data_IF_114030494432
#
_entry.id   IF_114030494432
#
_cell.length_a   1.000
_cell.length_b   1.000
_cell.length_c   1.000
_cell.angle_alpha   90.00
_cell.angle_beta   90.00
_cell.angle_gamma   90.00
#
_symmetry.space_group_name_H-M   'P 1'
#
loop_
_entity.id
_entity.type
_entity.pdbx_description
1 polymer ?
#
# COMPACT_ATOMS: atom_id res chain seq x y z
N UNK A 1 53.22 41.23 5.11
CA UNK A 1 52.92 39.79 5.50
C UNK A 1 51.78 39.27 6.40
N UNK A 2 51.65 39.83 7.32
CA UNK A 2 50.54 39.39 8.25
C UNK A 2 49.09 39.52 7.72
N UNK A 3 48.55 40.45 7.05
CA UNK A 3 47.37 40.92 6.19
C UNK A 3 46.43 39.89 5.10
N UNK A 4 47.88 38.95 4.85
CA UNK A 4 47.46 38.48 3.35
C UNK A 4 46.99 36.45 3.97
N UNK A 5 47.29 36.50 5.59
CA UNK A 5 46.60 35.28 6.44
C UNK A 5 45.50 35.36 6.76
N UNK A 6 45.29 36.51 6.98
CA UNK A 6 44.14 36.82 7.76
C UNK A 6 42.52 36.63 6.55
N UNK A 7 42.94 37.59 5.36
CA UNK A 7 41.63 36.90 3.82
C UNK A 7 41.63 35.58 3.79
N UNK A 8 42.62 35.39 3.32
CA UNK A 8 42.52 33.37 3.18
C UNK A 8 41.66 32.74 4.44
N UNK A 9 42.00 32.79 5.10
CA UNK A 9 41.35 32.35 6.62
C UNK A 9 39.42 32.68 6.54
N UNK A 10 39.46 33.87 6.26
CA UNK A 10 37.99 34.37 6.11
C UNK A 10 36.94 33.71 4.54
N UNK A 11 37.72 33.73 3.87
CA UNK A 11 37.65 33.02 2.48
C UNK A 11 36.77 31.83 2.81
N UNK A 12 37.93 31.17 3.25
CA UNK A 12 37.70 29.47 3.34
C UNK A 12 36.39 28.88 4.17
N UNK A 13 36.30 29.59 5.47
CA UNK A 13 35.25 29.62 6.52
C UNK A 13 34.02 29.86 5.74
N UNK A 14 33.71 31.09 4.95
CA UNK A 14 32.85 31.52 4.01
C UNK A 14 32.08 30.54 2.97
N UNK A 15 33.28 29.67 2.51
CA UNK A 15 33.13 28.87 1.66
C UNK A 15 32.23 27.56 2.40
N UNK A 16 32.72 27.28 3.46
CA UNK A 16 32.49 26.32 3.97
C UNK A 16 31.23 26.02 4.48
N UNK A 17 30.75 27.34 4.69
CA UNK A 17 29.51 27.78 6.04
C UNK A 17 28.44 27.88 4.68
N UNK A 18 28.75 28.20 3.35
CA UNK A 18 27.38 27.77 2.24
C UNK A 18 27.69 26.46 1.24
N UNK A 19 28.75 25.72 1.45
CA UNK A 19 28.63 24.40 1.03
C UNK A 19 27.70 23.41 2.27
N UNK A 20 27.73 23.69 3.35
CA UNK A 20 27.05 23.11 4.44
C UNK A 20 25.49 23.60 4.77
N UNK A 21 24.87 24.67 4.36
CA UNK A 21 23.65 25.32 3.97
C UNK A 21 23.02 24.76 2.86
N UNK A 22 23.58 24.92 1.44
CA UNK A 22 23.60 24.01 0.16
C UNK A 22 23.34 22.52 0.71
N UNK A 23 23.61 21.47 1.48
CA UNK A 23 23.50 20.27 1.75
C UNK A 23 22.78 19.78 2.73
N UNK A 24 21.85 21.05 3.74
CA UNK A 24 20.91 20.60 4.56
C UNK A 24 19.67 21.14 3.85
N UNK A 25 19.38 21.61 2.14
CA UNK A 25 18.52 21.74 1.84
C UNK A 25 18.02 20.40 0.62
N UNK A 26 18.41 19.50 0.64
CA UNK A 26 18.39 18.15 0.20
C UNK A 26 17.49 17.39 0.56
N UNK A 27 16.55 17.53 1.64
CA UNK A 27 15.60 16.63 2.64
C UNK A 27 14.48 16.53 1.08
N UNK A 28 14.23 15.56 0.42
CA UNK A 28 12.62 15.60 -0.09
C UNK A 28 11.80 15.68 0.69
N UNK A 29 10.56 16.45 0.45
CA UNK A 29 9.28 16.12 1.00
C UNK A 29 8.98 14.91 0.64
N UNK A 30 8.38 14.50 1.81
CA UNK A 30 7.68 13.42 2.61
C UNK A 30 6.57 13.63 3.27
N UNK A 31 5.28 12.75 2.52
CA UNK A 31 4.16 13.41 3.64
C UNK A 31 3.65 11.79 3.41
N UNK A 32 3.26 11.35 4.58
CA UNK A 32 2.44 9.95 4.97
C UNK A 32 0.86 9.89 4.91
N UNK A 33 0.42 9.36 4.06
CA UNK A 33 -1.45 9.62 3.74
C UNK A 33 -1.88 8.22 4.52
N UNK A 34 -1.56 8.61 5.74
CA UNK A 34 -2.35 7.53 6.81
C UNK A 34 -3.78 8.18 7.51
N UNK A 35 -4.23 8.92 7.25
CA UNK A 35 -5.72 9.59 7.31
C UNK A 35 -6.56 10.25 6.19
N UNK A 36 -8.19 9.79 6.92
CA UNK A 36 -9.02 10.07 6.14
C UNK A 36 -9.56 9.29 5.26
N UNK A 37 -9.08 7.76 5.37
CA UNK A 37 -9.41 6.68 4.67
C UNK A 37 -10.96 6.21 5.09
N UNK A 38 -11.44 5.71 4.24
CA UNK A 38 -13.03 5.08 4.00
C UNK A 38 -12.58 3.97 3.10
N UNK A 39 -13.49 2.40 3.56
CA UNK A 39 -13.25 1.57 2.55
C UNK A 39 -14.77 1.29 2.61
N UNK A 40 -15.11 0.42 1.57
CA UNK A 40 -16.73 -0.28 1.13
C UNK A 40 -16.24 -1.99 0.34
N UNK A 41 -17.11 -2.63 0.40
CA UNK A 41 -17.40 -3.67 -0.44
C UNK A 41 -17.83 -2.81 -1.67
N UNK A 42 -16.73 -3.44 -2.91
CA UNK A 42 -17.02 -2.91 -4.40
C UNK A 42 -18.67 -2.99 -4.72
N UNK A 43 -19.49 -3.51 -4.62
CA UNK A 43 -20.83 -3.71 -4.89
C UNK A 43 -21.29 -2.90 -4.18
N UNK A 44 -21.10 -2.66 -3.01
CA UNK A 44 -22.18 -1.73 -1.98
C UNK A 44 -21.97 -0.32 -2.09
N UNK A 45 -22.88 0.56 -1.91
CA UNK A 45 -22.66 2.21 -1.48
C UNK A 45 -22.40 2.51 -0.02
N UNK A 46 -22.59 1.85 0.49
CA UNK A 46 -22.14 2.41 2.00
C UNK A 46 -20.63 2.23 2.50
N UNK A 47 -20.04 3.26 2.68
CA UNK A 47 -18.66 3.85 3.29
C UNK A 47 -18.55 3.88 4.59
N UNK A 48 -17.81 3.14 4.95
CA UNK A 48 -17.34 3.20 6.85
C UNK A 48 -15.41 3.84 6.68
N UNK A 49 -15.22 3.88 7.73
CA UNK A 49 -14.40 4.32 8.38
C UNK A 49 -12.92 3.18 8.14
N UNK A 50 -11.84 3.61 7.61
CA UNK A 50 -10.96 2.98 7.35
C UNK A 50 -9.41 3.25 7.66
N UNK A 51 -8.61 1.93 8.67
CA UNK A 51 -7.84 2.38 9.31
C UNK A 51 -6.45 1.84 8.13
N UNK A 52 -5.31 2.67 8.20
CA UNK A 52 -4.20 2.70 6.85
C UNK A 52 -2.76 3.25 7.79
N UNK A 53 -1.76 2.26 7.91
CA UNK A 53 -1.73 0.81 7.72
C UNK A 53 -2.98 0.06 8.47
N UNK A 54 -3.66 -0.92 7.64
CA UNK A 54 -4.48 -2.26 7.78
C UNK A 54 -4.88 -2.94 6.75
N UNK A 55 -6.13 -3.65 7.26
CA UNK A 55 -6.60 -4.94 6.58
C UNK A 55 -7.98 -4.79 6.81
N UNK A 56 -8.76 -5.70 5.69
CA UNK A 56 -10.07 -5.44 5.71
C UNK A 56 -10.86 -5.93 7.09
N UNK A 57 -10.51 -7.35 7.61
CA UNK A 57 -10.32 -7.71 9.14
C UNK A 57 -10.80 -6.86 9.86
N UNK A 58 -9.77 -6.39 9.68
CA UNK A 58 -9.22 -5.12 11.53
C UNK A 58 -10.98 -3.91 11.35
N UNK A 59 -10.43 -3.62 9.58
CA UNK A 59 -11.32 -2.37 9.46
C UNK A 59 -13.26 -2.57 9.34
N UNK A 60 -13.26 -4.12 9.29
CA UNK A 60 -14.70 -4.61 9.56
C UNK A 60 -15.36 -4.94 11.00
N UNK A 61 -13.96 -5.32 11.36
CA UNK A 61 -14.40 -5.47 13.13
C UNK A 61 -14.32 -4.39 14.34
N UNK A 62 -13.37 -3.35 13.33
CA UNK A 62 -13.53 -2.11 14.41
C UNK A 62 -14.84 -1.24 14.03
N UNK A 63 -15.65 -1.62 12.72
CA UNK A 63 -16.89 -1.06 12.57
C UNK A 63 -17.94 -1.77 12.44
N UNK A 64 -17.90 -2.70 13.77
CA UNK A 64 -19.01 -3.47 14.06
C UNK A 64 -19.41 -4.80 13.17
N UNK A 65 -19.05 -4.60 11.87
CA UNK A 65 -19.83 -5.67 10.81
C UNK A 65 -19.64 -6.93 10.61
N UNK A 66 -18.51 -7.31 11.47
CA UNK A 66 -18.04 -8.54 11.91
C UNK A 66 -17.77 -8.26 13.58
N UNK A 67 -18.17 -9.92 14.32
CA UNK A 67 -17.73 -9.93 15.45
C UNK A 67 -16.07 -11.04 15.40
N UNK A 68 -15.05 -10.44 16.41
CA UNK A 68 -13.81 -11.24 16.79
C UNK A 68 -13.62 -12.48 16.02
N UNK A 69 -12.58 -12.39 15.50
CA UNK A 69 -12.18 -13.57 14.57
C UNK A 69 -12.14 -14.96 15.21
N UNK A 70 -11.50 -14.59 16.14
CA UNK A 70 -10.18 -15.41 17.10
C UNK A 70 -11.47 -16.22 18.54
N UNK A 71 -12.87 -15.41 18.40
CA UNK A 71 -13.51 -15.65 19.52
C UNK A 71 -14.31 -17.24 18.90
N UNK A 72 -13.95 -18.26 19.62
CA UNK A 72 -15.18 -19.64 19.05
C UNK A 72 -14.82 -19.54 17.77
N UNK A 73 -16.00 -19.81 17.00
CA UNK A 73 -16.08 -20.28 15.39
C UNK A 73 -16.61 -19.40 14.75
N UNK A 74 -16.17 -18.16 15.19
CA UNK A 74 -16.69 -16.75 14.47
C UNK A 74 -15.95 -16.91 13.05
N UNK A 75 -14.79 -17.51 12.99
CA UNK A 75 -13.95 -17.45 11.62
C UNK A 75 -14.47 -18.23 10.23
N UNK A 76 -15.73 -19.06 10.69
CA UNK A 76 -16.44 -20.18 9.96
C UNK A 76 -17.55 -19.20 9.09
N UNK A 77 -17.80 -18.09 10.18
CA UNK A 77 -18.76 -17.45 9.61
C UNK A 77 -18.58 -16.02 8.70
N UNK A 78 -17.16 -16.04 8.49
CA UNK A 78 -16.21 -14.53 8.20
C UNK A 78 -15.45 -15.16 6.51
N UNK A 79 -15.90 -16.72 5.99
CA UNK A 79 -15.22 -16.95 4.90
C UNK A 79 -15.75 -16.04 3.65
N UNK A 80 -16.78 -15.42 3.64
CA UNK A 80 -17.00 -14.40 3.16
C UNK A 80 -16.54 -12.96 2.21
N UNK A 81 -15.26 -12.98 3.09
CA UNK A 81 -14.96 -11.62 3.46
C UNK A 81 -13.95 -11.54 1.82
N UNK A 82 -13.19 -13.26 1.66
CA UNK A 82 -12.20 -13.16 0.66
C UNK A 82 -12.80 -13.47 -0.58
N UNK A 83 -14.24 -13.50 -0.23
CA UNK A 83 -14.59 -13.37 -1.67
C UNK A 83 -15.06 -12.38 -2.29
N UNK A 84 -14.92 -11.01 -2.01
CA UNK A 84 -15.32 -9.97 -2.39
C UNK A 84 -14.19 -8.95 -2.52
N UNK A 85 -14.77 -8.47 -3.71
CA UNK A 85 -13.89 -7.31 -3.82
C UNK A 85 -14.16 -5.69 -2.59
N UNK A 86 -13.05 -5.05 -2.22
CA UNK A 86 -12.90 -3.85 -1.70
C UNK A 86 -12.47 -3.09 -2.21
N UNK A 87 -12.59 -1.68 -1.98
CA UNK A 87 -12.08 -0.32 -2.67
C UNK A 87 -12.07 0.44 -1.45
N UNK A 88 -10.88 0.88 -1.48
CA UNK A 88 -9.93 1.95 -0.09
C UNK A 88 -10.07 3.44 -1.27
N UNK A 89 -10.79 4.32 0.13
CA UNK A 89 -10.67 5.81 -0.58
C UNK A 89 -9.89 6.93 -0.07
N UNK A 90 -9.17 7.89 0.04
CA UNK A 90 -8.95 8.89 0.54
C UNK A 90 -8.70 9.93 -0.48
N UNK A 91 -8.59 11.39 -0.07
CA UNK A 91 -8.32 12.81 -0.60
C UNK A 91 -7.39 13.33 -0.18
N UNK A 92 -6.21 13.92 -1.07
CA UNK A 92 -5.19 14.79 -0.28
C UNK A 92 -4.99 15.79 -1.13
N UNK A 93 -4.33 16.92 -0.57
CA UNK A 93 -4.25 18.21 -1.00
C UNK A 93 -2.76 18.52 -0.70
N UNK A 94 -1.66 18.24 -1.83
CA UNK A 94 -0.36 19.27 -1.92
C UNK A 94 -0.02 20.57 -1.95
N UNK A 95 0.91 21.39 -1.24
CA UNK A 95 1.33 22.54 -1.19
C UNK A 95 2.27 22.68 -2.17
N UNK A 96 1.37 23.98 -3.03
CA UNK A 96 2.14 24.57 -4.22
C UNK A 96 3.08 24.63 -4.89
N UNK A 97 3.73 24.35 -3.88
CA UNK A 97 5.71 24.50 -3.89
C UNK A 97 5.95 23.12 -4.08
N UNK A 98 5.28 22.03 -3.60
CA UNK A 98 5.49 21.00 -3.95
C UNK A 98 5.03 20.29 -5.16
N UNK A 99 3.69 21.08 -5.91
CA UNK A 99 2.93 20.88 -7.08
C UNK A 99 4.19 21.33 -8.37
N UNK A 100 5.15 21.71 -7.79
CA UNK A 100 6.30 22.27 -8.96
C UNK A 100 7.17 21.36 -8.93
N UNK A 101 7.80 20.60 -7.82
CA UNK A 101 8.87 19.48 -7.99
C UNK A 101 8.92 19.08 -9.24
N UNK A 102 10.34 18.65 -9.71
CA UNK A 102 10.38 17.71 -10.50
C UNK A 102 9.83 16.30 -10.78
N UNK A 103 9.82 15.71 -9.74
CA UNK A 103 9.27 14.22 -9.08
C UNK A 103 8.10 14.49 -8.26
N UNK A 104 7.27 13.84 -8.27
CA UNK A 104 6.40 13.82 -7.42
C UNK A 104 5.84 12.02 -7.29
N UNK A 105 6.35 11.50 -6.35
CA UNK A 105 6.43 10.19 -6.34
C UNK A 105 4.99 9.11 -5.42
N UNK A 106 3.52 8.26 -5.74
CA UNK A 106 3.60 8.02 -4.76
C UNK A 106 4.22 6.56 -4.83
N UNK A 107 4.14 6.41 -2.92
CA UNK A 107 4.80 4.97 -3.16
C UNK A 107 4.22 4.10 -1.67
N UNK A 108 3.45 2.86 -2.16
CA UNK A 108 3.15 1.65 -1.06
C UNK A 108 3.69 0.86 -0.78
N UNK A 109 3.73 0.59 0.58
CA UNK A 109 5.32 -0.48 1.26
C UNK A 109 4.66 -1.50 1.44
N UNK A 110 3.54 -1.70 0.78
CA UNK A 110 2.66 -3.27 1.18
C UNK A 110 1.55 -2.98 0.47
N UNK A 111 0.97 -3.56 -0.66
CA UNK A 111 -0.56 -3.63 -0.81
C UNK A 111 -0.88 -5.23 -1.37
N UNK A 112 -1.93 -6.11 -0.25
CA UNK A 112 -2.30 -6.66 0.02
C UNK A 112 -3.57 -7.16 -0.93
N UNK A 113 -3.62 -8.12 -2.19
CA UNK A 113 -2.40 -8.69 -2.81
C UNK A 113 -2.68 -8.19 -4.04
N UNK A 114 -3.81 -8.43 -4.70
CA UNK A 114 -4.31 -7.65 -6.29
C UNK A 114 -5.11 -6.68 -6.07
N UNK A 115 -3.87 -5.46 -6.36
CA UNK A 115 -4.69 -4.16 -6.64
C UNK A 115 -4.85 -3.36 -7.63
N UNK A 116 -5.78 -2.50 -7.84
CA UNK A 116 -5.65 -1.41 -9.10
C UNK A 116 -5.50 -0.15 -7.85
N UNK A 117 -4.61 0.60 -8.89
CA UNK A 117 -4.58 1.91 -7.48
C UNK A 117 -4.89 2.79 -8.96
N UNK A 118 -6.11 3.81 -8.56
CA UNK A 118 -6.22 4.67 -9.32
C UNK A 118 -6.27 6.44 -8.36
N UNK A 119 -6.08 6.92 -9.17
CA UNK A 119 -5.98 8.81 -9.34
C UNK A 119 -6.75 9.26 -9.90
N UNK A 120 -7.85 10.28 -9.26
CA UNK A 120 -8.26 11.50 -10.11
C UNK A 120 -9.27 10.15 -11.42
N UNK A 121 -9.51 9.34 -10.92
CA UNK A 121 -10.05 8.13 -11.57
C UNK A 121 -9.02 7.65 -12.82
N UNK A 122 -8.05 8.20 -12.96
CA UNK A 122 -7.16 7.64 -13.59
C UNK A 122 -6.58 6.27 -13.46
N UNK A 123 -7.00 5.18 -13.66
CA UNK A 123 -5.54 4.06 -13.37
C UNK A 123 -4.16 3.99 -13.36
N UNK A 124 -3.31 4.18 -12.56
CA UNK A 124 -1.93 4.31 -12.14
C UNK A 124 -1.18 3.00 -12.07
N UNK A 125 -1.54 2.30 -11.24
CA UNK A 125 -0.69 1.14 -11.09
C UNK A 125 -1.73 0.04 -10.81
N UNK A 126 -1.58 -1.45 -11.17
CA UNK A 126 -1.59 -2.83 -10.84
C UNK A 126 -0.67 -3.45 -9.92
N UNK A 127 -1.00 -3.98 -8.63
CA UNK A 127 -0.31 -4.69 -8.19
C UNK A 127 -0.85 -6.23 -8.08
N UNK A 128 0.28 -6.64 -7.71
CA UNK A 128 0.03 -8.49 -7.48
C UNK A 128 0.94 -9.22 -6.61
N UNK A 129 1.51 -8.26 -5.80
CA UNK A 129 2.75 -9.55 -4.80
C UNK A 129 2.77 -8.22 -3.25
N UNK A 130 2.36 -8.96 -2.16
CA UNK A 130 2.36 -8.05 -0.90
C UNK A 130 3.01 -7.77 -0.36
N UNK A 131 4.32 -8.49 -0.71
CA UNK A 131 5.96 -8.06 -0.80
C UNK A 131 6.42 -7.51 -1.09
N UNK A 132 5.89 -6.68 -1.98
CA UNK A 132 6.94 -5.63 -2.63
C UNK A 132 6.34 -4.19 -2.13
N UNK A 133 7.52 -3.20 -2.24
CA UNK A 133 7.11 -1.62 -2.58
C UNK A 133 6.84 -1.57 -4.09
N UNK A 134 5.62 -0.55 -4.14
CA UNK A 134 5.22 -0.08 -5.43
C UNK A 134 5.35 1.32 -5.06
N UNK A 135 6.01 1.74 -6.14
CA UNK A 135 6.15 3.20 -6.71
C UNK A 135 5.83 3.29 -8.28
N UNK A 136 5.13 4.99 -8.55
CA UNK A 136 4.92 5.59 -9.39
C UNK A 136 4.78 6.88 -9.69
N UNK A 137 4.77 7.73 -10.35
CA UNK A 137 5.33 8.99 -10.70
C UNK A 137 3.57 9.40 -10.92
N UNK A 138 3.14 10.31 -9.70
CA UNK A 138 1.53 11.06 -9.92
C UNK A 138 1.48 12.04 -10.35
N UNK A 139 2.70 12.90 -10.99
CA UNK A 139 2.56 14.39 -11.13
C UNK A 139 1.73 14.44 -12.15
N UNK A 140 1.67 13.81 -13.52
CA UNK A 140 0.79 13.91 -14.63
C UNK A 140 -0.61 13.54 -14.44
N UNK A 141 -0.87 13.26 -13.08
CA UNK A 141 -1.87 12.68 -12.68
C UNK A 141 -2.81 13.34 -11.66
N UNK A 142 -2.00 14.88 -11.08
CA UNK A 142 -2.36 15.39 -9.62
C UNK A 142 -3.01 16.52 -10.61
N UNK A 143 -4.06 17.23 -9.68
CA UNK A 143 -5.04 18.63 -9.73
C UNK A 143 -4.37 19.39 -8.67
N UNK A 144 -5.04 20.83 -8.75
CA UNK A 144 -4.35 21.32 -8.10
C UNK A 144 -4.61 21.34 -6.40
N UNK A 145 -5.98 20.64 -6.32
CA UNK A 145 -6.86 20.12 -4.92
C UNK A 145 -7.51 19.07 -5.05
N UNK A 146 -7.96 18.38 -3.66
CA UNK A 146 -8.79 17.48 -3.65
C UNK A 146 -8.41 16.07 -4.53
N UNK A 147 -6.93 15.68 -4.20
CA UNK A 147 -6.92 14.76 -5.50
C UNK A 147 -7.17 13.59 -4.62
N UNK A 148 -8.33 12.46 -5.59
CA UNK A 148 -8.70 11.40 -4.80
C UNK A 148 -8.22 10.17 -5.28
N UNK A 149 -7.62 9.55 -4.72
CA UNK A 149 -6.56 8.17 -4.36
C UNK A 149 -7.93 7.39 -3.61
N UNK A 150 -7.69 6.26 -4.89
CA UNK A 150 -8.70 4.70 -4.29
C UNK A 150 -7.88 3.59 -5.13
N UNK A 151 -7.64 2.75 -4.00
CA UNK A 151 -7.17 1.26 -4.45
C UNK A 151 -8.49 0.28 -4.11
N UNK A 152 -8.10 -0.47 -5.63
CA UNK A 152 -9.48 -1.31 -5.51
C UNK A 152 -9.06 -2.36 -5.74
N UNK A 153 -9.20 -3.12 -4.51
CA UNK A 153 -8.68 -4.54 -3.94
C UNK A 153 -9.54 -5.79 -4.67
N UNK A 154 -9.18 -6.95 -5.76
CA UNK A 154 -9.60 -8.10 -6.09
C UNK A 154 -9.88 -8.95 -4.99
N UNK A 155 -11.01 -9.86 -5.04
CA UNK A 155 -10.57 -11.01 -4.01
C UNK A 155 -9.93 -12.46 -4.90
N UNK A 156 -8.93 -12.55 -3.89
CA UNK A 156 -7.70 -13.52 -4.45
C UNK A 156 -8.35 -14.52 -4.65
N UNK A 157 -9.17 -15.32 -3.72
CA UNK A 157 -10.14 -15.87 -4.60
C UNK A 157 -10.71 -16.63 -5.77
N UNK A 158 -11.28 -14.73 -6.56
CA UNK A 158 -11.53 -15.22 -7.62
C UNK A 158 -10.67 -15.02 -8.57
N UNK A 159 -9.53 -14.55 -8.29
CA UNK A 159 -8.43 -14.29 -8.80
C UNK A 159 -7.61 -16.03 -9.48
N UNK A 160 -7.71 -16.42 -8.48
CA UNK A 160 -6.94 -17.39 -8.45
C UNK A 160 -7.69 -19.06 -8.90
N UNK A 161 -8.81 -18.86 -8.43
CA UNK A 161 -9.78 -20.03 -8.91
C UNK A 161 -9.37 -20.67 -10.25
N UNK A 162 -9.65 -19.45 -11.83
CA UNK A 162 -9.64 -19.71 -12.64
C UNK A 162 -8.29 -20.28 -13.43
N UNK A 163 -7.04 -19.86 -12.48
CA UNK A 163 -5.98 -20.04 -12.56
C UNK A 163 -5.62 -21.50 -12.22
N UNK A 164 -6.30 -22.09 -10.88
CA UNK A 164 -6.24 -23.27 -10.63
C UNK A 164 -6.92 -24.43 -11.71
N UNK A 165 -8.44 -24.31 -12.07
CA UNK A 165 -9.05 -24.69 -12.93
C UNK A 165 -8.64 -25.19 -14.45
N UNK A 166 -7.70 -23.97 -15.05
CA UNK A 166 -7.19 -24.05 -16.16
C UNK A 166 -5.77 -25.07 -16.16
N UNK A 167 -5.14 -25.65 -15.22
CA UNK A 167 -3.88 -26.60 -14.96
C UNK A 167 -4.31 -28.05 -15.42
N UNK A 168 -3.79 -28.75 -15.88
CA UNK A 168 -3.82 -30.14 -15.96
C UNK A 168 -3.35 -30.62 -15.12
N UNK A 169 -2.89 -30.46 -13.91
CA UNK A 169 -2.52 -30.99 -12.80
C UNK A 169 -2.62 -29.91 -11.51
N UNK A 170 -3.02 -30.28 -10.53
CA UNK A 170 -2.99 -29.18 -9.12
C UNK A 170 -1.73 -29.53 -7.90
N UNK A 171 -1.03 -28.45 -7.46
CA UNK A 171 0.03 -28.32 -6.97
C UNK A 171 -0.80 -28.43 -5.21
N UNK A 172 0.32 -29.18 -4.60
CA UNK A 172 -0.06 -29.77 -3.21
C UNK A 172 0.18 -28.18 -2.65
N UNK A 173 -0.56 -28.08 -1.50
CA UNK A 173 -0.17 -27.09 -0.67
C UNK A 173 -1.40 -27.36 1.07
N UNK A 174 -0.45 -28.06 1.66
CA UNK A 174 -1.27 -29.13 2.78
C UNK A 174 -1.55 -28.08 3.80
N UNK A 175 -1.17 -26.84 3.82
CA UNK A 175 -1.99 -26.19 4.95
C UNK A 175 -2.76 -24.60 4.20
N UNK A 176 -3.22 -25.02 3.05
CA UNK A 176 -4.37 -24.33 2.53
C UNK A 176 -5.48 -25.03 3.05
N UNK A 177 -6.76 -24.06 3.49
CA UNK A 177 -7.87 -24.72 4.76
C UNK A 177 -9.03 -24.54 3.52
N UNK A 178 -8.15 -24.78 2.15
CA UNK A 178 -10.30 -24.27 1.12
C UNK A 178 -11.24 -25.21 1.50
N UNK A 179 -11.42 -26.16 2.20
CA UNK A 179 -12.36 -26.96 2.68
C UNK A 179 -13.41 -25.44 3.78
N UNK A 180 -12.33 -25.26 4.37
CA UNK A 180 -13.21 -24.49 5.51
C UNK A 180 -13.66 -22.80 4.43
N UNK A 181 -12.49 -22.13 3.86
CA UNK A 181 -13.11 -21.59 3.03
C UNK A 181 -14.04 -21.88 1.89
N UNK A 182 -14.57 -22.46 2.22
CA UNK A 182 -15.83 -23.37 0.67
C UNK A 182 -15.29 -23.08 -0.80
N UNK A 183 -14.02 -23.47 -0.77
CA UNK A 183 -14.55 -23.19 -2.06
C UNK A 183 -13.42 -25.09 -2.36
N UNK A 184 -13.63 -25.52 -1.58
CA UNK A 184 -13.76 -27.41 -1.79
C UNK A 184 -11.82 -27.75 -1.66
N UNK A 185 -11.88 -28.50 -2.60
CA UNK A 185 -10.08 -28.93 -3.07
C UNK A 185 -9.13 -28.03 -3.79
N UNK A 186 -9.76 -26.44 -4.04
CA UNK A 186 -9.28 -25.90 -4.69
C UNK A 186 -8.00 -25.30 -3.53
N UNK A 187 -7.49 -25.35 -3.72
CA UNK A 187 -6.12 -24.80 -3.22
C UNK A 187 -5.26 -23.88 -4.10
N UNK A 188 -5.90 -22.90 -3.76
CA UNK A 188 -5.61 -21.57 -4.17
C UNK A 188 -4.02 -20.50 -4.13
N UNK A 189 -3.70 -21.15 -2.66
CA UNK A 189 -2.83 -20.02 -2.15
C UNK A 189 -1.16 -19.82 -2.60
N UNK A 190 -0.99 -21.14 -3.47
CA UNK A 190 -0.03 -21.67 -4.18
C UNK A 190 0.08 -20.49 -5.87
N UNK A 191 -1.18 -19.62 -5.71
CA UNK A 191 -0.81 -18.84 -6.90
C UNK A 191 -1.06 -17.51 -6.62
N UNK A 192 -1.26 -16.42 -5.29
CA UNK A 192 -1.08 -15.69 -5.01
C UNK A 192 0.02 -15.32 -4.20
N UNK A 193 1.22 -14.20 -4.92
CA UNK A 193 2.32 -13.66 -3.81
C UNK A 193 2.10 -13.47 -2.32
N UNK A 194 1.28 -13.78 -1.70
CA UNK A 194 0.55 -13.56 -0.32
C UNK A 194 1.06 -14.51 0.97
N UNK A 195 1.22 -13.99 2.00
CA UNK A 195 1.45 -14.64 2.65
C UNK A 195 0.50 -16.25 2.93
N UNK A 196 1.32 -17.24 2.19
CA UNK A 196 0.45 -18.96 2.79
C UNK A 196 -0.59 -18.98 3.71
N UNK A 197 -0.03 -18.38 5.32
CA UNK A 197 -0.38 -18.70 6.51
C UNK A 197 -2.01 -18.19 6.35
N UNK A 198 -2.47 -17.09 5.68
CA UNK A 198 -4.05 -16.38 5.67
C UNK A 198 -4.72 -17.39 4.83
N UNK A 199 -4.66 -18.32 3.91
CA UNK A 199 -5.43 -19.47 3.83
C UNK A 199 -5.11 -20.26 4.64
N UNK A 200 -5.07 -20.31 5.85
CA UNK A 200 -4.88 -21.14 7.21
C UNK A 200 -3.72 -21.64 7.71
N UNK A 201 -3.43 -22.38 8.64
CA UNK A 201 -2.41 -22.85 9.55
C UNK A 201 -2.69 -24.09 10.60
N UNK A 202 -2.03 -25.03 10.81
CA UNK A 202 -2.29 -25.98 11.50
C UNK A 202 -2.61 -25.52 13.03
N UNK A 203 -2.32 -24.20 13.19
CA UNK A 203 -2.44 -23.43 14.57
C UNK A 203 -3.80 -21.77 14.91
N UNK A 204 -3.46 -21.73 13.24
CA UNK A 204 -4.10 -20.46 12.76
C UNK A 204 -5.26 -20.47 12.12
N UNK A 205 -6.35 -19.91 12.37
CA UNK A 205 -7.70 -19.35 11.38
C UNK A 205 -7.15 -19.48 9.93
N UNK A 206 -8.02 -19.59 8.94
CA UNK A 206 -8.20 -19.16 7.81
C UNK A 206 -8.37 -17.57 7.37
N UNK A 207 -8.11 -16.47 7.36
CA UNK A 207 -8.20 -15.22 7.30
C UNK A 207 -7.92 -14.50 5.99
N UNK A 208 -8.11 -14.79 4.81
CA UNK A 208 -7.27 -14.58 3.85
C UNK A 208 -7.82 -12.83 3.58
N UNK A 209 -7.12 -12.04 3.63
CA UNK A 209 -7.20 -10.24 3.96
C UNK A 209 -6.54 -9.75 2.70
N UNK A 210 -7.17 -8.94 2.73
CA UNK A 210 -6.95 -7.41 1.45
C UNK A 210 -6.63 -6.02 1.87
N UNK A 211 -5.84 -5.43 1.77
CA UNK A 211 -5.69 -4.14 2.10
C UNK A 211 -4.20 -3.60 2.48
N UNK A 212 -4.22 -2.40 2.12
CA UNK A 212 -2.82 -1.77 2.34
C UNK A 212 -2.38 -1.64 4.02
N UNK A 213 -2.10 -2.61 4.14
CA UNK A 213 -1.15 -3.28 5.01
C UNK A 213 0.32 -2.60 5.29
N UNK A 214 0.81 -1.75 4.48
CA UNK A 214 2.24 -1.00 5.24
C UNK A 214 1.51 0.20 4.49
N UNK A 215 2.66 1.02 5.33
CA UNK A 215 2.49 2.71 5.10
C UNK A 215 2.67 3.25 3.52
N UNK A 216 1.58 4.37 3.71
CA UNK A 216 1.75 5.37 1.80
C UNK A 216 2.19 6.48 2.47
N UNK A 217 2.95 6.74 1.27
CA UNK A 217 4.08 8.17 1.50
C UNK A 217 3.67 8.87 -0.32
N UNK A 218 3.77 10.07 0.09
CA UNK A 218 4.17 10.92 -0.90
C UNK A 218 5.64 11.57 -1.06
N UNK A 219 6.31 11.13 -1.86
CA UNK A 219 7.57 11.81 -2.12
C UNK A 219 8.00 13.34 -2.83
N UNK A 220 8.92 14.26 -2.93
CA UNK A 220 8.54 15.19 -3.64
C UNK A 220 10.20 15.51 -4.02
N UNK A 221 10.93 15.69 -4.87
CA UNK A 221 12.16 16.24 -5.05
C UNK A 221 12.43 16.60 -6.67
N UNK A 222 13.69 17.69 -6.55
CA UNK A 222 14.02 18.03 -7.69
C UNK A 222 15.89 17.33 -7.78
N UNK A 223 15.81 17.34 -9.24
CA UNK A 223 17.02 16.71 -9.49
C UNK A 223 17.46 15.44 -9.26
N UNK A 224 18.02 15.24 -8.37
CA UNK A 224 18.64 13.90 -7.51
C UNK A 224 17.81 13.64 -6.18
N UNK A 225 17.67 12.04 -5.84
CA UNK A 225 16.99 11.71 -4.61
C UNK A 225 17.87 10.58 -4.32
N UNK A 226 18.74 10.08 -3.54
CA UNK A 226 19.05 8.88 -2.50
C UNK A 226 18.20 8.18 -1.90
N UNK A 227 17.83 6.73 -2.59
CA UNK A 227 16.57 6.77 -2.53
C UNK A 227 17.01 4.99 -1.53
N UNK A 228 18.37 4.67 -1.31
CA UNK A 228 18.60 3.92 -0.35
C UNK A 228 20.53 3.88 -0.69
N UNK A 229 21.19 3.51 0.50
CA UNK A 229 22.49 3.37 1.09
C UNK A 229 22.59 1.94 0.97
N UNK A 230 23.39 1.31 0.57
CA UNK A 230 23.85 -0.37 1.22
C UNK A 230 25.26 0.07 1.34
#
# INVERSE_FOLDING_TARGET
MKELKSTVKRTGLLASSLLCSALLMAVPFRKELNEGWKFKQARLTNWYPATVPGVIHTDLLANKIIEDPFFRLNERGLQWIDKEDWIYETTFSLPAEIMQKQTIRLIFKGLDTYADVYLNEKKILAANNMFREWQVDIKPYLLPDDNKLKVYFHSPIKMDIPKWDALPYHYEASNDQSENGGVFDKKVSVFARKAGYHYGWDWGPRLVTSGIWRPVFIEAWDDAHIHNIF
#
